data_IF_908986647758
#
_entry.id   IF_908986647758
#
_cell.length_a   1.000
_cell.length_b   1.000
_cell.length_c   1.000
_cell.angle_alpha   90.00
_cell.angle_beta   90.00
_cell.angle_gamma   90.00
#
_symmetry.space_group_name_H-M   'P 1'
#
loop_
_entity.id
_entity.type
_entity.pdbx_description
1 polymer ?
#
# COMPACT_ATOMS: atom_id res chain seq x y z
N UNK A 1 -41.08 25.33 50.71
CA UNK A 1 -40.77 23.60 50.70
C UNK A 1 -39.98 24.02 49.58
N UNK A 2 -38.25 23.83 49.31
CA UNK A 2 -37.62 23.56 49.02
C UNK A 2 -37.24 22.20 48.15
N UNK A 3 -37.74 22.11 46.89
CA UNK A 3 -37.61 21.48 45.93
C UNK A 3 -36.03 20.69 46.31
N UNK A 4 -36.31 19.53 46.63
CA UNK A 4 -34.93 18.40 46.45
C UNK A 4 -34.60 18.27 44.93
N UNK A 5 -33.66 18.92 44.21
CA UNK A 5 -33.22 18.10 42.77
C UNK A 5 -32.52 17.14 43.49
N UNK A 6 -32.77 16.04 43.29
CA UNK A 6 -31.86 14.75 43.02
C UNK A 6 -30.40 15.12 42.37
N UNK A 7 -29.65 14.92 43.12
CA UNK A 7 -28.05 15.00 42.94
C UNK A 7 -27.58 14.34 42.03
N UNK A 8 -28.66 12.99 41.95
CA UNK A 8 -28.19 12.00 40.54
C UNK A 8 -29.07 11.75 39.39
N UNK A 9 -29.80 13.11 39.28
CA UNK A 9 -30.26 12.97 37.98
C UNK A 9 -29.47 12.85 36.70
N UNK A 10 -29.38 12.28 35.76
CA UNK A 10 -28.97 12.70 34.60
C UNK A 10 -28.66 13.58 33.47
N UNK A 11 -27.38 14.81 33.96
CA UNK A 11 -28.06 16.45 33.67
C UNK A 11 -28.49 15.84 32.42
N UNK A 12 -29.61 16.86 31.58
CA UNK A 12 -30.76 17.30 30.35
C UNK A 12 -30.08 16.59 29.82
N UNK A 13 -28.91 16.90 29.19
CA UNK A 13 -28.38 16.27 27.94
C UNK A 13 -28.01 15.18 27.29
N UNK A 14 -28.01 14.51 28.78
CA UNK A 14 -27.81 12.93 28.89
C UNK A 14 -28.99 11.98 28.99
N UNK A 15 -30.05 12.73 29.11
CA UNK A 15 -31.59 11.57 28.56
C UNK A 15 -31.10 11.55 27.41
N UNK A 16 -31.83 10.07 26.67
CA UNK A 16 -32.13 9.49 25.98
C UNK A 16 -32.96 10.65 25.14
N UNK A 17 -33.93 10.71 25.63
CA UNK A 17 -35.02 11.99 25.42
C UNK A 17 -34.88 12.71 25.39
N UNK A 18 -34.12 13.52 25.42
CA UNK A 18 -33.74 15.02 25.40
C UNK A 18 -33.26 15.09 24.04
N UNK A 19 -34.15 16.13 23.04
CA UNK A 19 -33.83 15.95 21.31
C UNK A 19 -33.21 17.51 21.30
N UNK A 20 -32.55 17.90 20.93
CA UNK A 20 -31.66 19.31 20.59
C UNK A 20 -32.42 20.11 19.57
N UNK A 21 -32.48 21.31 19.52
CA UNK A 21 -32.83 21.91 18.81
C UNK A 21 -32.52 22.11 16.88
N UNK A 22 -31.15 21.64 16.97
CA UNK A 22 -30.47 21.54 15.92
C UNK A 22 -30.94 19.37 15.20
N UNK A 23 -31.76 19.05 16.35
CA UNK A 23 -31.99 17.73 15.36
C UNK A 23 -32.84 17.93 14.82
N UNK A 24 -33.39 18.50 13.55
CA UNK A 24 -34.32 18.14 12.62
C UNK A 24 -34.35 16.71 11.80
N UNK A 25 -35.40 16.70 10.80
CA UNK A 25 -35.20 15.24 10.02
C UNK A 25 -34.15 15.42 9.02
N UNK A 26 -33.54 16.41 8.48
CA UNK A 26 -31.93 16.65 7.80
C UNK A 26 -30.76 16.43 8.26
N UNK A 27 -31.05 17.01 9.96
CA UNK A 27 -29.57 16.54 10.81
C UNK A 27 -28.32 15.27 10.82
N UNK A 28 -28.92 14.17 10.30
CA UNK A 28 -28.22 13.01 10.45
C UNK A 28 -28.11 12.84 8.70
N UNK A 29 -27.17 13.29 7.91
CA UNK A 29 -26.85 13.15 6.57
C UNK A 29 -26.02 11.81 6.67
N UNK A 30 -26.57 10.61 6.26
CA UNK A 30 -25.52 9.40 5.79
C UNK A 30 -25.01 10.33 4.06
N UNK A 31 -23.51 9.36 3.85
CA UNK A 31 -23.12 10.12 2.80
C UNK A 31 -23.94 9.19 1.38
N UNK A 32 -24.20 7.67 2.15
CA UNK A 32 -24.97 6.85 0.75
C UNK A 32 -26.11 6.51 1.58
N UNK A 33 -26.69 6.26 0.47
CA UNK A 33 -28.44 5.95 0.87
C UNK A 33 -28.27 4.69 0.95
N UNK A 34 -28.70 3.81 1.09
CA UNK A 34 -29.13 2.01 1.69
C UNK A 34 -29.78 1.64 0.25
N UNK A 35 -28.97 0.82 -0.61
CA UNK A 35 -30.04 0.29 -1.79
C UNK A 35 -29.70 -0.95 -2.27
N UNK A 36 -29.23 -2.42 -1.04
CA UNK A 36 -29.05 -3.23 -0.70
C UNK A 36 -28.16 -3.35 0.11
N UNK A 37 -28.23 -5.13 -0.03
CA UNK A 37 -26.84 -6.00 0.60
C UNK A 37 -25.86 -5.22 0.36
N UNK A 38 -25.51 -5.09 -0.59
CA UNK A 38 -23.99 -4.30 -1.16
C UNK A 38 -23.46 -3.04 -0.26
N UNK A 39 -24.20 -2.64 -0.22
CA UNK A 39 -23.83 -1.43 1.20
C UNK A 39 -24.55 -1.12 2.17
N UNK A 40 -25.28 -2.75 2.62
CA UNK A 40 -25.72 -2.60 4.12
C UNK A 40 -24.36 -2.63 5.13
N UNK A 41 -23.69 -2.95 5.52
CA UNK A 41 -22.21 -2.98 5.93
C UNK A 41 -22.45 -1.44 5.95
N UNK A 42 -21.73 -0.72 5.75
CA UNK A 42 -21.34 0.80 5.57
C UNK A 42 -22.28 1.52 5.73
N UNK A 43 -23.70 1.20 5.26
CA UNK A 43 -24.65 2.66 6.23
C UNK A 43 -24.99 1.88 7.17
N UNK A 44 -24.87 0.91 7.58
CA UNK A 44 -25.79 0.30 8.76
C UNK A 44 -24.32 1.03 9.85
N UNK A 45 -23.06 0.99 9.66
CA UNK A 45 -21.81 1.51 10.61
C UNK A 45 -22.44 3.03 10.16
N UNK A 46 -22.72 3.72 9.34
CA UNK A 46 -22.80 4.96 9.22
C UNK A 46 -24.30 5.33 10.08
N UNK A 47 -24.96 4.99 9.75
CA UNK A 47 -26.36 5.30 10.55
C UNK A 47 -26.08 5.08 12.55
N UNK A 48 -25.14 3.91 12.82
CA UNK A 48 -24.95 3.73 14.18
C UNK A 48 -23.97 4.67 14.58
N UNK A 49 -22.96 5.38 13.61
CA UNK A 49 -21.90 6.37 13.97
C UNK A 49 -23.37 7.74 14.42
N UNK A 50 -24.33 8.06 13.29
CA UNK A 50 -24.42 9.15 12.90
C UNK A 50 -25.82 9.12 14.51
N UNK A 51 -26.70 7.85 14.51
CA UNK A 51 -27.39 7.88 16.16
C UNK A 51 -26.41 8.19 17.44
N UNK A 52 -25.48 7.56 17.84
CA UNK A 52 -24.62 7.80 18.36
C UNK A 52 -23.94 9.19 18.85
N UNK A 53 -23.90 10.07 17.69
CA UNK A 53 -23.47 11.04 18.16
C UNK A 53 -24.26 12.08 18.40
N UNK A 54 -25.85 11.91 18.24
CA UNK A 54 -27.36 12.20 18.66
C UNK A 54 -27.34 11.65 20.08
N UNK A 55 -27.03 10.09 20.34
CA UNK A 55 -27.57 9.88 21.78
C UNK A 55 -29.03 9.01 21.18
N UNK A 56 -29.17 8.75 19.91
CA UNK A 56 -29.98 7.73 19.69
C UNK A 56 -30.05 6.62 19.35
N UNK A 57 -28.90 5.80 19.47
CA UNK A 57 -28.57 4.50 19.38
C UNK A 57 -29.65 3.53 19.84
N UNK A 58 -29.94 4.11 21.11
CA UNK A 58 -30.80 3.14 21.93
C UNK A 58 -32.07 3.14 21.31
N UNK A 59 -32.81 3.58 20.91
CA UNK A 59 -34.02 3.44 19.94
C UNK A 59 -33.96 2.36 18.94
N UNK A 60 -32.86 2.53 18.44
CA UNK A 60 -32.80 1.02 17.44
C UNK A 60 -32.41 -0.31 17.99
N UNK A 61 -31.92 0.09 19.44
CA UNK A 61 -31.22 -1.14 20.05
C UNK A 61 -32.45 -2.08 20.54
N UNK A 62 -33.60 -0.86 21.14
CA UNK A 62 -34.89 -1.13 21.76
C UNK A 62 -34.61 -0.98 23.79
N UNK A 63 -33.57 -0.38 23.95
CA UNK A 63 -32.88 -0.31 24.98
C UNK A 63 -33.70 0.50 25.68
N UNK A 64 -34.18 1.67 24.84
CA UNK A 64 -34.81 3.46 25.50
C UNK A 64 -36.34 2.42 25.31
N UNK A 65 -36.66 2.45 26.86
CA UNK A 65 -38.38 1.86 26.33
C UNK A 65 -39.46 3.14 26.99
N UNK A 66 -40.29 2.61 26.26
CA UNK A 66 -41.70 3.65 26.08
C UNK A 66 -42.63 3.31 27.45
N UNK A 67 -42.66 4.72 28.02
CA UNK A 67 -43.02 5.10 29.39
C UNK A 67 -44.87 4.45 29.42
N UNK A 68 -45.29 3.51 30.07
CA UNK A 68 -46.20 3.09 30.33
C UNK A 68 -47.17 4.10 31.50
N UNK A 69 -45.96 4.71 32.41
CA UNK A 69 -46.63 5.12 33.95
C UNK A 69 -47.16 6.84 33.24
N UNK A 70 -46.51 7.66 32.87
CA UNK A 70 -45.94 8.93 32.63
C UNK A 70 -46.29 9.73 31.19
N UNK A 71 -47.51 10.00 30.66
CA UNK A 71 -47.30 10.68 29.33
C UNK A 71 -46.88 11.57 28.75
N UNK A 72 -45.95 12.15 29.86
CA UNK A 72 -44.91 13.51 29.30
C UNK A 72 -44.08 12.67 28.52
N UNK A 73 -43.29 11.37 29.56
CA UNK A 73 -41.91 10.70 28.80
C UNK A 73 -42.61 9.98 27.83
N UNK A 74 -43.81 9.46 27.67
CA UNK A 74 -44.06 8.67 26.59
C UNK A 74 -44.31 9.43 24.91
N UNK A 75 -44.64 10.82 25.45
CA UNK A 75 -44.92 11.74 24.32
C UNK A 75 -43.11 12.27 24.10
N UNK A 76 -42.38 11.93 24.75
CA UNK A 76 -40.83 12.61 24.52
C UNK A 76 -39.99 11.56 23.84
N UNK A 77 -40.84 10.51 23.75
CA UNK A 77 -40.35 9.23 23.25
C UNK A 77 -40.74 8.94 22.08
N UNK A 78 -41.68 9.24 21.72
CA UNK A 78 -43.00 9.13 20.20
C UNK A 78 -42.07 9.97 19.68
N UNK A 79 -41.73 11.20 20.16
CA UNK A 79 -41.38 12.62 19.41
C UNK A 79 -39.44 12.40 18.69
N UNK A 80 -38.95 11.64 19.92
CA UNK A 80 -37.43 10.86 19.76
C UNK A 80 -37.37 9.65 18.41
N UNK A 81 -38.13 8.47 18.71
CA UNK A 81 -38.68 7.60 17.98
C UNK A 81 -39.31 7.95 16.23
N UNK A 82 -39.87 8.62 16.14
CA UNK A 82 -40.44 9.69 14.79
C UNK A 82 -39.23 9.82 14.36
N UNK A 83 -38.38 10.89 15.10
CA UNK A 83 -36.94 11.75 14.63
C UNK A 83 -35.91 10.86 14.24
N UNK A 84 -36.09 9.36 14.53
CA UNK A 84 -35.42 8.70 14.19
C UNK A 84 -35.58 7.51 12.70
N UNK A 85 -37.17 7.21 13.27
CA UNK A 85 -37.80 7.01 11.90
C UNK A 85 -37.51 8.00 10.26
N UNK A 86 -37.84 9.19 10.81
CA UNK A 86 -37.13 10.60 9.60
C UNK A 86 -35.87 10.24 9.23
N UNK A 87 -34.88 9.91 10.22
CA UNK A 87 -33.68 9.73 9.79
C UNK A 87 -33.36 8.75 9.06
N UNK A 88 -33.40 7.04 9.87
CA UNK A 88 -34.19 6.04 8.91
C UNK A 88 -34.34 6.00 7.37
N UNK A 89 -35.52 6.66 7.14
CA UNK A 89 -35.98 7.22 5.82
C UNK A 89 -35.65 7.86 4.64
N UNK A 90 -34.49 8.62 5.42
CA UNK A 90 -34.36 9.52 4.49
C UNK A 90 -32.31 9.22 4.32
N UNK A 91 -32.20 8.29 5.04
CA UNK A 91 -31.11 7.02 4.79
C UNK A 91 -31.11 6.09 3.90
N UNK A 92 -32.23 5.60 3.66
CA UNK A 92 -32.41 4.21 2.29
C UNK A 92 -33.04 5.15 1.11
N UNK A 93 -32.82 4.19 -0.22
CA UNK A 93 -33.87 4.85 -1.35
C UNK A 93 -34.97 4.86 -0.91
N UNK A 94 -35.25 5.15 -2.39
CA UNK A 94 -37.11 5.54 -1.77
C UNK A 94 -37.88 4.07 -2.32
N UNK A 95 -37.48 3.31 -2.46
CA UNK A 95 -38.10 1.99 -3.07
C UNK A 95 -38.09 1.21 -1.45
N UNK A 96 -37.18 1.43 -0.59
CA UNK A 96 -36.59 0.81 0.44
C UNK A 96 -37.53 1.34 1.67
N UNK A 97 -37.65 2.67 1.71
CA UNK A 97 -38.32 3.86 1.80
C UNK A 97 -39.59 3.15 2.20
N UNK A 98 -40.26 3.23 1.12
CA UNK A 98 -41.80 3.09 0.18
C UNK A 98 -42.13 1.20 1.31
N UNK A 99 -41.12 1.10 1.63
CA UNK A 99 -41.31 -0.96 2.16
C UNK A 99 -41.68 -0.98 3.44
N UNK A 100 -40.79 0.08 4.56
CA UNK A 100 -40.93 0.52 5.54
C UNK A 100 -41.50 1.65 6.29
N UNK A 101 -42.18 2.18 5.49
CA UNK A 101 -42.64 3.36 5.68
C UNK A 101 -43.73 3.73 7.12
N UNK A 102 -44.07 2.16 7.03
CA UNK A 102 -45.43 2.29 7.96
C UNK A 102 -45.63 1.34 9.46
N UNK A 103 -43.80 1.26 9.50
CA UNK A 103 -43.62 0.82 10.85
C UNK A 103 -43.21 1.90 11.51
N UNK A 104 -44.38 1.53 12.87
CA UNK A 104 -44.14 2.68 13.98
C UNK A 104 -43.39 2.84 15.03
N UNK A 105 -42.46 1.71 14.64
CA UNK A 105 -41.41 1.50 15.52
C UNK A 105 -39.86 1.68 15.09
N UNK A 106 -38.51 2.64 15.76
CA UNK A 106 -38.04 2.72 14.71
C UNK A 106 -36.71 1.39 15.17
N UNK A 107 -37.11 0.80 16.35
CA UNK A 107 -36.10 -0.34 16.59
C UNK A 107 -37.04 -2.04 15.35
N UNK A 108 -38.03 -2.14 15.67
CA UNK A 108 -38.77 -2.35 14.18
C UNK A 108 -38.13 -2.40 12.41
N UNK A 109 -38.47 -0.96 12.33
CA UNK A 109 -37.68 -0.96 11.59
C UNK A 109 -36.20 -1.32 10.77
N UNK A 110 -35.56 -0.52 12.15
CA UNK A 110 -33.74 -1.28 12.08
C UNK A 110 -34.41 -2.45 11.85
N UNK A 111 -34.40 -3.57 12.68
CA UNK A 111 -34.82 -5.02 12.70
C UNK A 111 -34.96 -5.44 11.35
N UNK A 112 -36.43 -4.87 10.80
CA UNK A 112 -36.74 -5.68 9.57
C UNK A 112 -35.31 -5.31 8.37
N UNK A 113 -35.02 -4.18 8.15
CA UNK A 113 -33.94 -3.57 7.12
C UNK A 113 -32.34 -4.66 7.61
N UNK A 114 -32.51 -4.76 8.60
CA UNK A 114 -31.05 -5.68 9.58
C UNK A 114 -31.60 -7.15 9.25
N UNK A 115 -32.61 -7.60 9.32
CA UNK A 115 -33.12 -9.28 8.35
C UNK A 115 -32.82 -8.95 7.02
N UNK A 116 -33.28 -7.83 6.36
CA UNK A 116 -33.72 -7.75 4.94
C UNK A 116 -32.12 -7.96 4.38
N UNK A 117 -31.40 -7.44 4.48
CA UNK A 117 -29.93 -6.78 4.08
C UNK A 117 -28.60 -7.24 4.70
N UNK A 118 -29.12 -7.89 6.10
CA UNK A 118 -27.60 -8.23 6.83
C UNK A 118 -27.46 -9.67 6.53
N UNK A 119 -28.17 -10.46 5.44
CA UNK A 119 -27.84 -11.75 4.84
C UNK A 119 -26.80 -11.93 4.38
N UNK A 120 -25.75 -12.33 4.88
CA UNK A 120 -24.37 -12.88 4.43
C UNK A 120 -24.16 -13.50 3.37
N UNK A 121 -24.05 -12.78 2.12
CA UNK A 121 -23.40 -12.47 1.33
C UNK A 121 -21.91 -13.39 1.19
N UNK A 122 -21.65 -14.63 1.49
CA UNK A 122 -20.95 -15.90 0.86
C UNK A 122 -20.68 -14.97 -0.87
N UNK A 123 -21.52 -14.46 -1.66
CA UNK A 123 -21.03 -14.13 -2.63
C UNK A 123 -20.08 -12.75 -2.53
N UNK A 124 -20.44 -11.94 -1.60
CA UNK A 124 -19.45 -10.51 -1.06
C UNK A 124 -18.40 -11.12 -0.78
N UNK A 125 -18.44 -11.90 0.70
CA UNK A 125 -17.32 -12.33 0.67
C UNK A 125 -16.15 -13.10 -0.06
N UNK A 126 -16.84 -13.77 -0.78
CA UNK A 126 -16.02 -14.65 -2.35
C UNK A 126 -15.47 -12.62 -3.08
N UNK A 127 -16.05 -12.42 -3.68
CA UNK A 127 -15.83 -10.93 -4.23
C UNK A 127 -14.90 -10.66 -3.54
N UNK A 128 -15.12 -9.94 -2.30
CA UNK A 128 -13.61 -9.47 -1.61
C UNK A 128 -12.37 -10.15 -1.45
N UNK A 129 -12.79 -11.66 -1.27
CA UNK A 129 -11.43 -12.17 -1.46
C UNK A 129 -11.00 -12.53 -2.70
N UNK A 130 -11.98 -12.32 -3.74
CA UNK A 130 -11.10 -11.92 -5.09
C UNK A 130 -10.38 -10.70 -4.98
N UNK A 131 -11.14 -10.03 -5.24
CA UNK A 131 -11.00 -8.39 -5.38
C UNK A 131 -9.52 -8.56 -4.29
N UNK A 132 -8.75 -8.82 -3.31
CA UNK A 132 -7.76 -8.68 -2.48
C UNK A 132 -6.69 -9.40 -3.68
N UNK A 133 -6.79 -10.15 -4.69
CA UNK A 133 -6.04 -10.65 -5.54
C UNK A 133 -5.64 -9.65 -6.41
N UNK A 134 -7.04 -9.24 -7.13
CA UNK A 134 -7.19 -8.83 -8.67
C UNK A 134 -7.15 -7.11 -8.68
N UNK A 135 -6.59 -6.62 -7.70
CA UNK A 135 -6.28 -5.29 -7.07
C UNK A 135 -5.55 -5.10 -7.96
N UNK A 136 -4.61 -3.90 -8.33
CA UNK A 136 -3.08 -3.66 -8.63
C UNK A 136 -3.08 -2.41 -9.19
N UNK A 137 -1.68 -1.55 -8.87
CA UNK A 137 -1.64 -0.28 -8.85
C UNK A 137 -2.15 0.32 -10.39
N UNK A 138 -2.37 -0.64 -11.04
CA UNK A 138 -2.67 -0.20 -12.69
C UNK A 138 -2.06 1.53 -13.43
N UNK A 139 -0.66 1.54 -13.13
CA UNK A 139 -0.24 3.38 -13.24
C UNK A 139 -0.88 4.51 -12.58
N UNK A 140 -2.16 4.14 -11.32
CA UNK A 140 -2.11 4.90 -10.22
C UNK A 140 -1.15 5.14 -9.38
N UNK A 141 -1.76 6.46 -8.49
CA UNK A 141 -0.81 6.59 -7.57
C UNK A 141 -0.50 5.47 -6.77
N UNK A 142 0.66 5.02 -5.50
CA UNK A 142 1.08 4.31 -4.23
C UNK A 142 -0.23 4.78 -3.20
N UNK A 143 -0.68 6.36 -3.23
CA UNK A 143 -1.75 6.39 -2.27
C UNK A 143 -2.86 5.89 -2.63
N UNK A 144 -3.54 6.15 -4.19
CA UNK A 144 -4.87 5.91 -4.67
C UNK A 144 -4.66 3.81 -4.31
N UNK A 145 -3.65 3.48 -4.84
CA UNK A 145 -3.64 1.71 -5.09
C UNK A 145 -3.83 1.27 -3.11
N UNK A 146 -2.63 2.19 -2.05
CA UNK A 146 -2.87 1.41 -0.76
C UNK A 146 -4.69 1.66 -0.51
N UNK A 147 -5.06 2.63 -0.82
CA UNK A 147 -6.33 3.24 0.01
C UNK A 147 -7.50 2.15 -0.37
N UNK A 148 -7.26 1.96 -2.02
CA UNK A 148 -8.17 0.72 -2.34
C UNK A 148 -8.31 -0.84 -1.93
N UNK A 149 -6.70 -1.23 -1.74
CA UNK A 149 -6.46 -2.48 -0.56
C UNK A 149 -7.14 -2.15 0.65
N UNK A 150 -6.32 -1.38 1.20
CA UNK A 150 -6.99 -0.94 2.52
C UNK A 150 -8.71 -0.91 2.80
N UNK A 151 -9.40 -0.24 1.59
CA UNK A 151 -11.20 -0.53 1.88
C UNK A 151 -11.47 -2.11 1.81
N UNK A 152 -10.87 -2.94 0.97
CA UNK A 152 -11.20 -4.28 0.65
C UNK A 152 -11.10 -5.03 2.26
N UNK A 153 -9.42 -4.62 2.80
CA UNK A 153 -9.36 -5.28 4.13
C UNK A 153 -9.89 -5.15 4.94
N UNK A 154 -10.34 -3.99 5.42
CA UNK A 154 -11.16 -3.27 6.08
C UNK A 154 -12.54 -3.69 5.96
N UNK A 155 -13.23 -3.83 4.81
CA UNK A 155 -14.25 -4.82 4.85
C UNK A 155 -14.46 -5.97 4.48
N UNK A 156 -13.43 -6.73 4.72
CA UNK A 156 -13.41 -8.35 5.16
C UNK A 156 -13.00 -8.64 6.47
N UNK A 157 -12.35 -7.69 7.08
CA UNK A 157 -12.38 -8.24 8.31
C UNK A 157 -13.78 -7.82 9.19
N UNK A 158 -14.43 -6.43 8.57
CA UNK A 158 -16.13 -6.77 9.40
C UNK A 158 -16.73 -7.77 8.59
N UNK A 159 -16.25 -8.80 7.56
CA UNK A 159 -16.76 -9.68 7.11
C UNK A 159 -16.32 -10.96 8.30
N UNK A 160 -15.76 -10.87 8.43
CA UNK A 160 -15.15 -12.16 9.43
C UNK A 160 -14.84 -11.79 11.16
N UNK A 161 -16.14 -11.15 11.21
CA UNK A 161 -16.12 -11.01 12.82
C UNK A 161 -15.76 -12.77 13.56
N UNK A 162 -14.72 -12.64 14.28
CA UNK A 162 -14.90 -13.80 15.47
C UNK A 162 -15.54 -13.87 16.35
N UNK A 163 -16.00 -14.86 16.90
CA UNK A 163 -16.93 -14.86 18.37
C UNK A 163 -16.20 -14.46 19.23
N UNK A 164 -17.32 -13.57 19.99
CA UNK A 164 -16.37 -13.27 21.47
C UNK A 164 -16.41 -14.20 22.19
N UNK A 165 -14.64 -14.24 23.10
CA UNK A 165 -14.32 -14.98 23.61
C UNK A 165 -13.54 -14.57 24.79
N UNK A 166 -14.17 -15.28 26.41
CA UNK A 166 -13.10 -14.93 27.59
C UNK A 166 -11.18 -14.94 26.84
N UNK A 167 -10.69 -13.54 26.90
CA UNK A 167 -9.44 -14.16 26.73
C UNK A 167 -8.77 -14.19 27.83
N UNK A 168 -8.14 -15.16 27.84
CA UNK A 168 -6.79 -15.75 28.36
C UNK A 168 -5.39 -15.79 28.11
N UNK A 169 -4.27 -15.44 28.70
CA UNK A 169 -3.16 -15.03 28.42
C UNK A 169 -2.85 -16.31 26.86
N UNK A 170 -3.13 -16.89 27.10
CA UNK A 170 -2.66 -18.08 25.95
C UNK A 170 -3.42 -17.45 24.60
N UNK A 171 -4.78 -17.70 25.00
CA UNK A 171 -5.57 -17.00 23.66
C UNK A 171 -4.69 -15.74 23.45
N UNK A 172 -4.38 -14.84 24.03
CA UNK A 172 -4.20 -12.94 23.77
C UNK A 172 -2.53 -13.55 22.87
N UNK A 173 -1.56 -14.47 23.12
CA UNK A 173 -0.46 -14.87 22.38
C UNK A 173 -1.08 -15.61 20.50
N UNK A 174 -1.91 -16.34 21.32
CA UNK A 174 -2.32 -16.75 19.50
C UNK A 174 -3.23 -16.03 18.73
N UNK A 175 -3.47 -14.79 19.66
CA UNK A 175 -4.66 -13.90 18.56
C UNK A 175 -2.99 -12.63 18.13
N UNK A 176 -2.28 -12.52 18.36
CA UNK A 176 -1.46 -12.03 18.51
C UNK A 176 -0.35 -12.67 17.19
N UNK A 177 -0.76 -13.66 17.27
CA UNK A 177 0.61 -14.58 15.99
C UNK A 177 -0.77 -14.83 15.07
N UNK A 178 -1.96 -14.71 15.37
CA UNK A 178 -2.84 -14.60 14.04
C UNK A 178 -3.01 -13.70 13.14
N UNK A 179 -2.30 -12.59 14.36
CA UNK A 179 -2.89 -10.55 13.65
C UNK A 179 -1.55 -11.09 13.14
N UNK A 180 -0.33 -11.04 13.12
CA UNK A 180 0.82 -10.89 12.55
C UNK A 180 0.78 -11.40 11.23
N UNK A 181 0.53 -12.97 11.29
CA UNK A 181 0.00 -13.82 9.93
C UNK A 181 -0.72 -13.13 8.93
N UNK A 182 -1.73 -12.35 9.31
CA UNK A 182 -2.99 -11.37 8.41
C UNK A 182 -2.55 -10.19 8.14
N UNK A 183 -1.04 -9.38 9.20
CA UNK A 183 -0.34 -8.75 8.05
C UNK A 183 0.34 -8.67 7.00
N UNK A 184 1.47 -10.22 7.36
CA UNK A 184 2.47 -10.34 6.14
C UNK A 184 0.95 -11.00 5.16
N UNK A 185 0.68 -11.51 5.34
CA UNK A 185 -0.61 -11.80 4.01
C UNK A 185 -0.79 -10.54 3.46
N UNK A 186 -1.42 -9.75 3.84
CA UNK A 186 -2.01 -8.16 3.60
C UNK A 186 -0.14 -7.43 2.80
N UNK A 187 0.84 -7.92 3.32
CA UNK A 187 1.78 -7.50 2.76
C UNK A 187 2.13 -7.96 1.60
N UNK A 188 1.97 -9.19 1.37
CA UNK A 188 2.30 -9.87 0.25
C UNK A 188 1.53 -9.75 -0.84
N UNK A 189 0.07 -9.63 -0.71
CA UNK A 189 -1.21 -8.77 -1.71
C UNK A 189 -0.87 -7.72 -2.34
N UNK A 190 -0.40 -6.92 -1.14
CA UNK A 190 0.13 -5.16 -1.80
C UNK A 190 1.20 -5.45 -2.65
N UNK A 191 2.15 -6.18 -2.25
CA UNK A 191 3.39 -5.59 -2.98
C UNK A 191 3.40 -7.02 -4.22
N UNK A 192 2.28 -8.24 -4.47
CA UNK A 192 1.93 -8.26 -5.66
C UNK A 192 1.26 -7.75 -6.63
N UNK A 193 0.57 -6.85 -6.38
CA UNK A 193 -0.43 -5.86 -7.10
C UNK A 193 0.30 -4.52 -7.70
N UNK A 194 1.36 -4.60 -7.14
CA UNK A 194 2.48 -3.32 -7.56
C UNK A 194 2.54 -3.58 -8.78
N UNK A 195 2.98 -1.82 -9.71
CA UNK A 195 3.77 -2.16 -10.75
C UNK A 195 5.27 -2.62 -10.91
N UNK A 196 5.69 -3.20 -11.72
CA UNK A 196 7.20 -3.96 -12.27
C UNK A 196 8.04 -3.03 -12.01
N UNK A 197 7.89 -1.57 -12.25
CA UNK A 197 8.81 -0.63 -11.73
C UNK A 197 9.59 -0.25 -10.29
N UNK A 198 8.45 -0.68 -9.38
CA UNK A 198 8.76 -0.69 -8.05
C UNK A 198 9.39 -2.45 -7.53
N UNK A 199 10.10 -3.28 -8.77
CA UNK A 199 10.43 -4.80 -8.41
C UNK A 199 11.64 -4.28 -7.90
N UNK A 200 12.44 -3.32 -7.64
CA UNK A 200 13.45 -3.63 -6.78
C UNK A 200 13.51 -3.09 -5.41
N UNK A 201 12.25 -2.36 -5.28
CA UNK A 201 11.82 -1.59 -4.04
C UNK A 201 11.39 -2.77 -3.22
N UNK A 202 10.15 -4.04 -4.25
CA UNK A 202 9.91 -5.23 -3.35
C UNK A 202 10.66 -6.09 -3.28
N UNK A 203 11.86 -6.56 -3.58
CA UNK A 203 12.81 -7.42 -3.84
C UNK A 203 13.38 -6.90 -2.13
N UNK A 204 13.60 -5.45 -2.19
CA UNK A 204 14.36 -5.05 -0.87
C UNK A 204 13.75 -4.95 0.32
N UNK A 205 12.31 -4.58 0.60
CA UNK A 205 11.25 -4.78 1.52
C UNK A 205 10.95 -6.55 1.81
N UNK A 206 10.87 -7.32 1.12
CA UNK A 206 10.84 -8.55 1.28
C UNK A 206 12.41 -9.60 1.94
N UNK A 207 13.42 -8.57 1.61
CA UNK A 207 14.42 -9.30 3.07
C UNK A 207 14.73 -8.62 3.88
N UNK A 208 13.87 -7.28 4.21
CA UNK A 208 13.90 -7.03 4.96
C UNK A 208 13.77 -8.22 6.57
N UNK A 209 14.32 -8.12 7.66
CA UNK A 209 14.04 -9.04 9.08
C UNK A 209 14.08 -8.35 10.43
N UNK A 210 13.13 -8.20 10.93
CA UNK A 210 11.29 -8.42 10.67
C UNK A 210 11.00 -8.14 9.16
N UNK A 211 10.13 -8.67 8.67
CA UNK A 211 9.24 -8.13 7.51
C UNK A 211 8.10 -6.84 8.33
N UNK A 212 8.67 -5.58 7.30
CA UNK A 212 7.53 -4.77 7.67
C UNK A 212 6.30 -5.02 7.28
N UNK A 213 5.79 -4.08 8.33
CA UNK A 213 4.21 -3.93 7.84
C UNK A 213 3.26 -3.03 6.75
N UNK A 214 2.20 -3.40 6.19
CA UNK A 214 1.58 -2.37 4.74
C UNK A 214 1.88 -1.10 5.05
N UNK A 215 1.97 -0.36 5.98
CA UNK A 215 1.66 0.93 6.37
C UNK A 215 3.58 1.83 6.44
N UNK A 216 4.56 0.58 6.70
CA UNK A 216 5.81 1.08 6.67
C UNK A 216 6.15 0.70 5.49
N UNK A 217 5.54 -0.13 4.63
CA UNK A 217 6.05 -0.62 2.65
C UNK A 217 5.63 0.49 2.32
N UNK A 218 4.43 0.87 2.73
CA UNK A 218 3.67 2.19 1.77
C UNK A 218 4.30 3.34 1.74
N UNK A 219 4.69 3.47 2.83
CA UNK A 219 5.55 4.92 3.34
C UNK A 219 7.01 4.92 2.09
N UNK A 220 7.39 3.79 2.74
CA UNK A 220 8.68 3.72 1.52
C UNK A 220 8.68 3.95 0.27
N UNK A 221 7.70 3.38 -0.48
CA UNK A 221 6.90 3.29 -1.58
C UNK A 221 6.43 4.68 -2.11
N UNK A 222 6.10 5.38 -1.34
CA UNK A 222 5.46 6.75 -1.71
C UNK A 222 6.87 7.45 -1.66
N UNK A 223 7.64 7.57 -0.89
CA UNK A 223 8.92 8.02 -0.49
C UNK A 223 9.75 7.85 -1.97
N UNK A 224 9.90 6.46 -2.65
CA UNK A 224 10.39 6.40 -3.61
C UNK A 224 10.24 6.90 -4.77
N UNK A 225 8.43 6.94 -5.12
CA UNK A 225 7.69 7.62 -6.02
C UNK A 225 7.98 9.18 -6.59
N UNK A 226 7.92 9.75 -4.86
CA UNK A 226 8.76 11.31 -4.76
C UNK A 226 9.63 11.50 -5.48
N UNK A 227 10.95 10.62 -4.99
CA UNK A 227 11.85 10.49 -5.81
C UNK A 227 11.91 10.66 -6.81
N UNK A 228 11.52 9.68 -7.82
CA UNK A 228 11.46 9.51 -8.82
C UNK A 228 10.56 10.72 -9.52
N UNK A 229 9.95 10.88 -9.02
CA UNK A 229 9.29 12.53 -9.66
C UNK A 229 10.09 13.77 -9.90
N UNK A 230 11.19 14.17 -9.00
CA UNK A 230 11.94 14.65 -8.73
C UNK A 230 13.44 14.30 -9.01
N UNK A 231 13.97 13.25 -9.60
CA UNK A 231 15.39 12.91 -10.25
C UNK A 231 14.30 11.97 -11.47
N UNK A 232 13.49 11.73 -11.59
CA UNK A 232 13.18 10.72 -13.03
C UNK A 232 12.81 10.96 -14.06
N UNK A 233 12.83 12.81 -14.39
CA UNK A 233 12.93 13.42 -15.47
C UNK A 233 14.09 13.31 -15.95
N UNK A 234 15.18 12.88 -15.72
CA UNK A 234 16.14 13.01 -16.15
C UNK A 234 16.77 10.93 -15.66
N UNK A 235 16.28 10.07 -16.09
CA UNK A 235 16.65 8.87 -16.15
C UNK A 235 17.13 8.59 -17.84
N UNK A 236 18.40 9.37 -18.08
CA UNK A 236 19.36 8.32 -19.23
C UNK A 236 20.39 8.98 -17.98
N UNK A 237 21.64 7.75 -17.56
CA UNK A 237 22.39 8.22 -17.11
C UNK A 237 22.00 8.20 -15.05
N UNK A 238 22.37 6.66 -14.73
CA UNK A 238 22.76 5.78 -13.80
C UNK A 238 23.52 7.20 -13.36
N UNK A 239 24.06 7.41 -12.17
CA UNK A 239 25.21 8.33 -11.29
C UNK A 239 26.24 7.01 -10.99
N UNK A 240 26.64 6.58 -12.25
CA UNK A 240 27.64 6.07 -12.31
C UNK A 240 28.92 7.15 -12.18
N UNK A 241 29.64 7.32 -11.79
CA UNK A 241 30.99 8.24 -11.63
C UNK A 241 31.77 8.61 -13.04
N UNK A 242 30.43 9.52 -13.83
CA UNK A 242 31.53 9.19 -15.49
C UNK A 242 32.15 10.19 -15.22
N UNK A 243 33.43 10.28 -15.07
CA UNK A 243 34.57 10.76 -15.18
C UNK A 243 34.12 10.93 -16.63
N UNK A 244 34.27 12.07 -16.87
CA UNK A 244 34.20 13.07 -18.83
C UNK A 244 35.28 12.01 -19.33
N UNK A 245 35.42 10.92 -19.80
CA UNK A 245 36.61 10.64 -20.75
C UNK A 245 36.44 11.21 -21.70
N UNK A 246 37.29 12.48 -21.56
CA UNK A 246 38.31 13.57 -22.64
C UNK A 246 38.88 12.17 -23.41
N UNK A 247 38.05 11.94 -24.52
CA UNK A 247 38.93 10.81 -25.36
C UNK A 247 40.08 11.19 -25.29
N UNK A 248 41.09 10.34 -24.40
CA UNK A 248 42.51 10.69 -24.12
C UNK A 248 43.06 10.80 -25.65
N UNK A 249 43.10 12.10 -26.57
CA UNK A 249 44.03 11.75 -27.83
C UNK A 249 45.57 11.36 -27.14
N UNK A 250 46.05 10.19 -28.30
CA UNK A 250 47.15 9.90 -28.14
C UNK A 250 47.72 10.83 -27.96
N UNK A 251 49.41 11.04 -27.32
CA UNK A 251 50.17 11.37 -27.58
C UNK A 251 50.65 12.04 -28.92
N UNK A 252 50.82 12.75 -29.65
CA UNK A 252 51.39 13.47 -30.65
C UNK A 252 52.50 12.75 -31.15
N UNK A 253 53.26 12.57 -30.09
CA UNK A 253 54.97 12.39 -30.16
C UNK A 253 55.07 10.43 -30.43
N UNK A 254 54.37 9.99 -28.95
CA UNK A 254 54.81 8.72 -29.00
C UNK A 254 53.46 7.65 -28.96
N UNK A 255 52.81 8.47 -29.58
CA UNK A 255 51.20 7.93 -29.56
C UNK A 255 50.36 7.07 -28.59
N UNK A 256 51.27 6.62 -28.14
CA UNK A 256 50.50 5.87 -26.61
C UNK A 256 49.97 7.02 -26.18
N UNK A 257 48.00 6.27 -25.54
CA UNK A 257 47.26 7.06 -24.59
C UNK A 257 48.30 7.29 -23.10
N UNK A 258 47.63 7.81 -22.63
CA UNK A 258 47.79 8.38 -20.67
C UNK A 258 48.42 9.60 -20.18
N UNK A 259 49.05 10.35 -21.39
CA UNK A 259 49.79 11.89 -20.82
C UNK A 259 49.75 12.58 -22.18
N UNK A 260 49.99 13.72 -21.61
CA UNK A 260 50.16 15.03 -22.85
C UNK A 260 51.20 15.10 -23.66
N UNK A 261 51.31 15.37 -24.22
CA UNK A 261 52.96 15.90 -25.02
C UNK A 261 53.85 16.37 -24.67
N UNK A 262 53.50 17.34 -23.58
CA UNK A 262 54.41 18.43 -23.02
C UNK A 262 54.85 17.22 -21.63
N UNK A 263 54.22 16.13 -21.27
CA UNK A 263 55.10 15.03 -20.40
C UNK A 263 55.47 13.72 -21.07
N UNK A 264 55.53 14.04 -22.20
CA UNK A 264 56.04 12.74 -23.29
C UNK A 264 57.55 12.61 -22.92
N UNK A 265 57.71 11.37 -22.29
CA UNK A 265 59.11 10.71 -22.28
C UNK A 265 60.27 11.04 -23.38
N UNK A 266 59.39 10.90 -24.64
CA UNK A 266 60.29 11.04 -25.54
C UNK A 266 60.81 12.15 -26.01
N UNK A 267 60.06 13.27 -25.40
CA UNK A 267 60.01 15.05 -25.33
C UNK A 267 61.22 15.63 -24.21
N UNK A 268 60.48 14.86 -23.03
CA UNK A 268 60.94 15.49 -21.29
C UNK A 268 62.21 14.30 -21.25
N UNK A 269 62.40 13.53 -21.85
CA UNK A 269 63.52 12.52 -21.32
C UNK A 269 62.93 11.20 -20.52
N UNK A 270 63.25 10.07 -20.36
CA UNK A 270 63.38 9.49 -19.53
C UNK A 270 63.45 9.46 -18.56
N UNK A 271 63.09 8.68 -17.13
CA UNK A 271 63.27 8.75 -15.86
C UNK A 271 64.36 7.95 -15.64
N UNK A 272 65.53 7.89 -14.58
CA UNK A 272 66.62 7.23 -14.34
C UNK A 272 66.38 5.69 -14.38
N UNK A 273 65.27 5.42 -14.20
CA UNK A 273 64.95 3.61 -13.80
C UNK A 273 64.45 3.52 -14.46
N UNK A 274 63.90 4.31 -16.28
CA UNK A 274 63.11 3.55 -17.01
C UNK A 274 64.15 2.56 -18.16
N UNK A 275 63.92 2.06 -19.03
CA UNK A 275 64.91 0.89 -19.45
C UNK A 275 65.29 1.85 -20.61
N UNK A 276 64.50 2.56 -21.26
CA UNK A 276 65.22 3.76 -22.51
C UNK A 276 65.64 4.27 -22.18
N UNK A 277 66.33 4.71 -20.80
CA UNK A 277 67.49 5.87 -20.53
C UNK A 277 68.41 5.63 -20.75
N UNK A 278 69.12 4.78 -20.72
CA UNK A 278 70.35 4.03 -20.91
C UNK A 278 70.45 3.81 -23.01
N UNK A 279 69.46 4.13 -23.25
CA UNK A 279 69.47 4.52 -25.27
C UNK A 279 69.58 5.85 -25.60
N UNK A 280 69.37 6.81 -25.20
CA UNK A 280 69.25 8.17 -25.34
C UNK A 280 70.75 8.83 -25.31
N UNK A 281 71.44 7.98 -24.71
CA UNK A 281 72.74 9.11 -24.26
C UNK A 281 73.59 8.90 -25.41
N UNK A 282 73.50 8.38 -26.90
CA UNK A 282 73.74 8.08 -28.42
C UNK A 282 73.24 8.50 -29.28
N UNK A 283 71.91 9.71 -29.17
CA UNK A 283 72.31 10.11 -30.09
C UNK A 283 72.02 11.83 -30.29
N UNK A 284 73.27 12.39 -30.19
CA UNK A 284 73.72 13.84 -30.96
C UNK A 284 74.76 13.13 -32.04
N UNK A 285 73.98 13.00 -33.04
CA UNK A 285 74.95 13.17 -34.30
C UNK A 285 74.61 12.18 -35.09
N UNK A 286 73.78 12.43 -35.99
CA UNK A 286 73.20 12.25 -37.53
C UNK A 286 72.42 12.97 -38.58
N UNK A 287 72.32 13.73 -39.15
CA UNK A 287 71.52 14.14 -40.38
C UNK A 287 70.92 12.95 -41.54
N UNK A 288 69.70 13.37 -41.89
CA UNK A 288 69.69 13.37 -43.48
C UNK A 288 69.38 11.62 -44.08
N UNK A 289 68.06 11.69 -44.75
CA UNK A 289 67.49 11.17 -45.75
C UNK A 289 67.06 10.06 -46.29
N UNK A 290 65.70 9.86 -45.78
CA UNK A 290 64.95 9.53 -47.59
C UNK A 290 64.73 7.82 -47.50
N UNK A 291 63.51 7.24 -47.50
CA UNK A 291 62.33 6.28 -47.75
C UNK A 291 63.03 5.39 -49.00
N UNK A 292 61.93 4.12 -49.31
CA UNK A 292 61.23 3.16 -48.34
C UNK A 292 61.35 2.10 -48.68
N UNK A 293 60.14 0.88 -47.88
CA UNK A 293 60.45 -0.33 -47.71
C UNK A 293 59.17 -0.90 -47.49
N UNK A 294 58.31 -1.83 -48.29
CA UNK A 294 57.46 -2.30 -48.82
C UNK A 294 56.76 -3.48 -47.52
N UNK A 295 55.26 -3.49 -47.39
CA UNK A 295 54.56 -4.20 -46.97
C UNK A 295 54.42 -5.51 -47.14
N UNK A 296 54.54 -6.28 -45.81
CA UNK A 296 53.57 -7.67 -45.60
C UNK A 296 52.75 -7.85 -44.75
N UNK A 297 51.40 -8.33 -44.31
CA UNK A 297 51.12 -8.21 -42.84
C UNK A 297 50.54 -10.11 -42.69
N UNK A 298 50.53 -10.12 -40.92
CA UNK A 298 49.95 -11.83 -40.69
C UNK A 298 48.91 -11.52 -40.11
N UNK A 299 48.18 -12.90 -40.21
CA UNK A 299 46.74 -13.30 -39.98
C UNK A 299 46.53 -13.48 -38.71
N UNK A 300 45.31 -13.64 -38.80
CA UNK A 300 44.57 -13.94 -36.85
C UNK A 300 44.12 -15.04 -36.74
N UNK A 301 44.05 -15.11 -35.40
CA UNK A 301 44.46 -15.60 -34.09
C UNK A 301 42.93 -16.43 -34.14
N UNK A 302 42.69 -17.68 -34.10
CA UNK A 302 41.37 -18.71 -33.58
C UNK A 302 40.93 -18.42 -32.31
N UNK A 303 39.77 -18.72 -32.04
CA UNK A 303 38.92 -18.72 -30.73
C UNK A 303 38.53 -20.09 -30.49
N UNK A 304 38.24 -20.92 -29.80
CA UNK A 304 37.65 -21.97 -29.75
C UNK A 304 36.51 -22.00 -28.27
N UNK A 305 35.49 -22.08 -28.44
CA UNK A 305 34.35 -22.49 -27.39
C UNK A 305 34.04 -23.99 -26.53
N UNK A 306 34.46 -23.97 -25.82
CA UNK A 306 33.99 -25.63 -24.83
C UNK A 306 32.47 -25.74 -24.90
N UNK A 307 31.60 -26.73 -25.61
CA UNK A 307 30.55 -27.13 -25.14
C UNK A 307 30.34 -28.70 -23.99
N UNK A 308 30.05 -28.41 -22.70
CA UNK A 308 30.31 -29.47 -22.00
C UNK A 308 28.77 -30.44 -22.09
N UNK A 309 29.03 -31.73 -22.68
CA UNK A 309 28.25 -32.75 -22.80
C UNK A 309 28.01 -33.90 -21.90
N UNK A 310 27.23 -34.28 -21.34
CA UNK A 310 27.18 -35.16 -20.18
C UNK A 310 26.39 -36.41 -21.19
N UNK A 311 27.42 -37.70 -20.47
CA UNK A 311 26.55 -39.08 -21.29
C UNK A 311 25.80 -39.49 -20.54
N UNK A 312 24.51 -40.27 -20.98
CA UNK A 312 23.42 -40.39 -20.38
C UNK A 312 23.31 -41.29 -18.95
N UNK A 313 24.95 -42.08 -18.73
CA UNK A 313 25.65 -42.97 -18.29
C UNK A 313 25.71 -41.52 -16.49
N UNK A 314 25.98 -40.65 -16.71
CA UNK A 314 26.86 -39.73 -15.50
C UNK A 314 25.29 -39.12 -15.49
N UNK A 315 23.93 -38.94 -16.06
CA UNK A 315 22.99 -38.76 -15.45
C UNK A 315 22.12 -39.50 -14.86
N UNK A 316 21.89 -40.55 -14.81
CA UNK A 316 21.66 -41.95 -14.17
C UNK A 316 22.43 -41.73 -12.59
N UNK A 317 23.73 -41.65 -12.45
CA UNK A 317 24.38 -41.63 -11.24
C UNK A 317 24.15 -40.23 -10.30
N UNK A 318 23.79 -39.23 -11.13
CA UNK A 318 23.35 -38.37 -10.07
C UNK A 318 21.39 -37.90 -9.87
N UNK A 319 20.43 -38.96 -10.36
CA UNK A 319 19.50 -39.14 -9.95
C UNK A 319 19.82 -40.49 -8.94
N UNK A 320 20.50 -41.19 -8.64
CA UNK A 320 20.71 -42.01 -7.75
C UNK A 320 21.59 -41.67 -6.08
N UNK A 321 21.55 -40.44 -6.14
CA UNK A 321 22.19 -39.55 -4.95
C UNK A 321 21.20 -38.83 -3.82
N UNK A 322 20.03 -38.91 -4.30
CA UNK A 322 18.43 -38.19 -3.42
C UNK A 322 18.26 -39.13 -2.87
#
# INVERSE_FOLDING_TARGET
>A
MADQVNPNAPALFQNPLYLHPSDGPGSLRVQEKLTGSQNYRAWRRAMEIGLSTKRKLGFIKGTVVHSATDPNLAELWDTCNNMVICWILGSVSESIARSVMFVDSASDMWLQLEKRFALSDGSRKYKLNKDTYEISQSGGSISEYYTKMKCVWEELDNVNVLPAITVTPEISMFLTALNQQKEEQRLFQFLNGLDEHYGNLRSQLLLMTPLPNVESACSMLQQEESQRVLFGANSYESTALYSKGVVKDKCRICRFKWHPPERCWEKVGYPAWHPKSKLNANKQNRSKDVQPVQNKPRTAAHVEAGNISFTPQQFELFLKSV
#
